data_IF_696700796576
#
_entry.id   IF_696700796576
#
_cell.length_a   1.000
_cell.length_b   1.000
_cell.length_c   1.000
_cell.angle_alpha   90.00
_cell.angle_beta   90.00
_cell.angle_gamma   90.00
#
_symmetry.space_group_name_H-M   'P 1'
#
loop_
_entity.id
_entity.type
_entity.pdbx_description
1 polymer ?
#
# COMPACT_ATOMS: atom_id res chain seq x y z
N UNK A 1 -19.98 -5.96 -4.66
CA UNK A 1 -21.48 -5.46 -4.39
C UNK A 1 -22.33 -6.34 -5.19
N UNK A 2 -23.35 -6.82 -4.51
CA UNK A 2 -24.76 -7.67 -4.89
C UNK A 2 -25.53 -6.78 -5.70
N UNK A 3 -25.51 -7.42 -6.92
CA UNK A 3 -26.58 -6.35 -8.05
C UNK A 3 -27.76 -7.05 -8.04
N UNK A 4 -28.03 -8.75 -7.89
CA UNK A 4 -29.17 -8.92 -8.24
C UNK A 4 -29.38 -10.61 -7.18
N UNK A 5 -30.15 -11.30 -7.32
CA UNK A 5 -30.00 -12.74 -6.41
C UNK A 5 -29.03 -13.82 -7.34
N UNK A 6 -28.39 -13.45 -8.82
CA UNK A 6 -27.37 -13.98 -9.21
C UNK A 6 -25.87 -13.73 -9.52
N UNK A 7 -26.15 -12.44 -9.63
CA UNK A 7 -25.16 -11.42 -10.08
C UNK A 7 -24.16 -10.39 -8.93
N UNK A 8 -22.83 -10.25 -9.48
CA UNK A 8 -22.13 -9.51 -8.48
C UNK A 8 -21.92 -8.36 -9.27
N UNK A 9 -20.67 -7.14 -8.84
CA UNK A 9 -20.52 -6.47 -9.61
C UNK A 9 -19.32 -5.44 -8.70
N UNK A 10 -18.11 -5.42 -9.26
CA UNK A 10 -16.53 -5.05 -8.59
C UNK A 10 -15.61 -4.36 -9.80
N UNK A 11 -14.67 -3.70 -9.27
CA UNK A 11 -13.49 -3.33 -9.74
C UNK A 11 -12.77 -4.44 -10.36
N UNK A 12 -13.15 -3.86 -11.57
CA UNK A 12 -11.72 -4.74 -12.45
C UNK A 12 -10.53 -3.63 -13.50
N UNK A 13 -9.95 -3.44 -12.86
CA UNK A 13 -9.29 -2.12 -13.45
C UNK A 13 -8.01 -2.12 -13.39
N UNK A 14 -7.30 -1.28 -13.99
CA UNK A 14 -5.76 -0.89 -14.80
C UNK A 14 -4.81 -0.66 -13.46
N UNK A 15 -3.84 -0.87 -13.07
CA UNK A 15 -3.13 -1.86 -13.24
C UNK A 15 -3.09 -3.11 -12.95
N UNK A 16 -4.36 -3.22 -12.32
CA UNK A 16 -4.63 -4.74 -11.21
C UNK A 16 -4.64 -6.08 -12.02
N UNK A 17 -3.87 -6.90 -11.58
CA UNK A 17 -3.66 -8.41 -12.21
C UNK A 17 -5.06 -9.01 -12.71
N UNK A 18 -6.13 -8.80 -12.28
CA UNK A 18 -7.46 -9.38 -12.16
C UNK A 18 -8.11 -8.80 -13.55
N UNK A 19 -7.53 -7.45 -14.28
CA UNK A 19 -7.42 -6.68 -15.42
C UNK A 19 -7.03 -7.22 -16.53
N UNK A 20 -5.23 -7.26 -16.06
CA UNK A 20 -4.35 -8.17 -17.09
C UNK A 20 -5.25 -9.20 -17.81
N UNK A 21 -5.33 -10.30 -16.57
CA UNK A 21 -5.86 -11.64 -16.77
C UNK A 21 -6.89 -11.55 -17.91
N UNK A 22 -7.98 -10.56 -17.34
CA UNK A 22 -9.38 -10.57 -18.19
C UNK A 22 -9.08 -9.76 -19.36
N UNK A 23 -7.92 -9.22 -19.54
CA UNK A 23 -7.91 -8.76 -21.13
C UNK A 23 -7.01 -9.85 -21.97
N UNK A 24 -6.32 -10.52 -21.42
CA UNK A 24 -5.80 -11.95 -21.54
C UNK A 24 -7.15 -12.62 -22.51
N UNK A 25 -7.87 -12.95 -21.89
CA UNK A 25 -9.28 -13.88 -22.11
C UNK A 25 -9.94 -13.44 -23.18
N UNK A 26 -10.27 -11.62 -23.20
CA UNK A 26 -10.54 -11.00 -24.23
C UNK A 26 -9.82 -11.43 -25.76
N UNK A 27 -8.66 -11.08 -25.67
CA UNK A 27 -7.84 -11.45 -26.66
C UNK A 27 -8.10 -12.82 -27.61
N UNK A 28 -8.78 -13.84 -26.77
CA UNK A 28 -8.71 -15.07 -27.42
C UNK A 28 -10.56 -15.14 -27.78
N UNK A 29 -11.20 -14.04 -28.28
CA UNK A 29 -12.57 -13.87 -27.92
C UNK A 29 -13.21 -14.77 -26.77
N UNK A 30 -13.00 -14.58 -25.33
CA UNK A 30 -13.49 -15.21 -23.94
C UNK A 30 -13.74 -14.37 -23.11
N UNK A 31 -13.91 -12.54 -23.19
CA UNK A 31 -13.89 -11.86 -22.32
C UNK A 31 -15.09 -11.83 -21.90
N UNK A 32 -16.72 -12.08 -22.01
CA UNK A 32 -17.86 -12.41 -21.68
C UNK A 32 -17.43 -13.78 -20.86
N UNK A 33 -17.13 -14.96 -21.25
CA UNK A 33 -17.21 -15.76 -19.90
C UNK A 33 -15.71 -16.62 -19.58
N UNK A 34 -15.17 -15.30 -18.79
CA UNK A 34 -14.32 -15.55 -17.71
C UNK A 34 -14.20 -16.20 -16.37
N UNK A 35 -13.69 -17.69 -16.17
CA UNK A 35 -13.72 -18.10 -15.31
C UNK A 35 -13.53 -17.68 -13.81
N UNK A 36 -14.15 -17.76 -12.98
CA UNK A 36 -13.56 -16.89 -11.78
C UNK A 36 -14.24 -17.74 -10.22
N UNK A 37 -13.38 -17.74 -9.52
CA UNK A 37 -13.65 -18.30 -7.59
C UNK A 37 -13.10 -16.90 -7.03
N UNK A 38 -14.37 -16.83 -6.17
CA UNK A 38 -14.20 -15.99 -5.07
C UNK A 38 -14.55 -16.52 -3.99
N UNK A 39 -13.52 -16.31 -3.01
CA UNK A 39 -13.40 -17.45 -1.57
C UNK A 39 -12.94 -15.99 -0.67
N UNK A 40 -14.16 -17.10 0.24
CA UNK A 40 -13.90 -15.78 1.64
C UNK A 40 -13.53 -16.77 2.42
N UNK A 41 -13.21 -16.43 4.02
CA UNK A 41 -12.75 -16.75 5.15
C UNK A 41 -11.47 -17.40 5.19
N UNK A 42 -11.01 -17.54 3.71
CA UNK A 42 -9.63 -18.03 3.31
C UNK A 42 -8.73 -17.71 4.41
N UNK A 43 -7.42 -18.83 4.72
CA UNK A 43 -6.33 -18.56 5.11
C UNK A 43 -5.75 -17.49 5.55
N UNK A 44 -5.40 -16.89 6.95
CA UNK A 44 -4.76 -15.50 7.26
C UNK A 44 -3.81 -15.17 6.05
N UNK A 45 -3.08 -15.95 5.70
CA UNK A 45 -1.52 -15.51 5.04
C UNK A 45 -2.04 -15.31 3.31
N UNK A 46 -3.23 -16.54 3.13
CA UNK A 46 -4.00 -15.79 1.66
C UNK A 46 -4.50 -14.92 1.62
N UNK A 47 -5.47 -14.38 2.25
CA UNK A 47 -5.68 -12.63 2.42
C UNK A 47 -4.63 -11.74 2.17
N UNK A 48 -4.04 -12.16 3.20
CA UNK A 48 -2.78 -11.02 2.88
C UNK A 48 -1.94 -11.10 1.97
N UNK A 49 -1.36 -12.36 0.84
CA UNK A 49 -0.87 -12.60 0.18
C UNK A 49 -1.76 -11.55 -1.05
N UNK A 50 -3.10 -11.97 -0.99
CA UNK A 50 -3.87 -11.51 -1.78
C UNK A 50 -3.62 -9.84 -2.04
N UNK A 51 -3.49 -9.08 -1.37
CA UNK A 51 -3.64 -7.89 -0.81
C UNK A 51 -1.84 -7.01 -1.21
N UNK A 52 -0.42 -8.10 -1.69
CA UNK A 52 0.14 -7.40 -1.60
C UNK A 52 0.18 -7.55 -2.99
N UNK A 53 1.37 -6.63 -3.54
CA UNK A 53 1.65 -5.90 -5.02
C UNK A 53 2.53 -6.92 -5.71
N UNK A 54 2.68 -8.01 -5.29
CA UNK A 54 3.41 -8.99 -6.36
C UNK A 54 3.98 -8.86 -7.23
N UNK A 55 5.21 -8.83 -8.18
CA UNK A 55 5.47 -9.11 -9.09
C UNK A 55 3.99 -9.67 -10.40
N UNK A 56 4.68 -9.31 -11.82
CA UNK A 56 3.89 -9.71 -12.49
C UNK A 56 4.10 -11.36 -13.22
N UNK A 57 3.17 -11.95 -13.01
CA UNK A 57 3.72 -13.76 -13.52
C UNK A 57 4.01 -14.63 -12.28
N UNK A 58 4.54 -13.85 -11.27
CA UNK A 58 4.60 -14.14 -9.60
C UNK A 58 3.05 -14.99 -9.42
N UNK A 59 3.19 -15.91 -8.92
CA UNK A 59 1.52 -16.66 -8.18
C UNK A 59 1.58 -16.38 -6.73
N UNK A 60 0.74 -15.95 -6.51
CA UNK A 60 0.07 -15.57 -5.21
C UNK A 60 0.48 -16.93 -4.39
N UNK A 61 -0.25 -18.48 -4.77
CA UNK A 61 -0.09 -19.70 -4.02
C UNK A 61 1.21 -20.04 -3.49
N UNK A 62 2.02 -19.57 -4.38
CA UNK A 62 3.43 -19.90 -4.29
C UNK A 62 4.49 -18.88 -3.32
N UNK A 63 3.92 -17.46 -3.04
CA UNK A 63 4.34 -16.56 -1.94
C UNK A 63 3.79 -17.14 -0.55
N UNK A 64 2.22 -17.47 -0.30
CA UNK A 64 2.15 -18.00 0.64
C UNK A 64 2.85 -19.26 0.99
N UNK A 65 3.59 -20.45 0.14
CA UNK A 65 4.16 -21.39 0.42
C UNK A 65 5.21 -21.26 1.05
N UNK A 66 5.85 -20.03 0.01
CA UNK A 66 6.95 -19.45 1.16
C UNK A 66 7.36 -18.63 2.56
N UNK A 67 5.97 -18.02 2.52
CA UNK A 67 5.96 -17.35 4.31
C UNK A 67 5.08 -18.33 5.21
N UNK A 68 4.23 -19.23 4.93
CA UNK A 68 3.80 -20.53 5.81
C UNK A 68 5.20 -21.30 5.42
N UNK A 69 6.05 -21.56 5.25
CA UNK A 69 6.84 -23.22 4.94
C UNK A 69 5.88 -23.93 4.69
N UNK A 70 4.87 -23.95 4.14
CA UNK A 70 4.40 -25.30 3.61
C UNK A 70 3.42 -24.87 2.52
N UNK A 71 3.05 -25.51 1.54
CA UNK A 71 1.98 -25.42 0.53
C UNK A 71 0.74 -25.00 0.64
N UNK A 72 -0.20 -23.86 0.05
CA UNK A 72 -1.57 -23.98 0.81
C UNK A 72 -2.39 -25.15 0.18
N UNK A 73 -2.71 -25.64 0.92
CA UNK A 73 -3.87 -26.89 0.83
C UNK A 73 -5.19 -26.33 -0.04
N UNK A 74 -5.27 -26.40 -1.56
CA UNK A 74 -6.04 -26.55 -2.25
C UNK A 74 -7.18 -27.44 -2.78
N UNK A 75 -8.29 -27.40 -3.03
CA UNK A 75 -9.01 -28.19 -3.62
C UNK A 75 -9.56 -27.68 -5.03
N UNK A 76 -10.19 -28.45 -6.25
CA UNK A 76 -10.71 -27.99 -7.54
C UNK A 76 -11.98 -27.62 -7.25
N UNK A 77 -12.23 -26.33 -7.90
CA UNK A 77 -13.37 -25.64 -8.38
C UNK A 77 -14.31 -26.69 -8.65
N UNK A 78 -16.00 -26.42 -8.92
CA UNK A 78 -16.68 -27.52 -9.17
C UNK A 78 -16.68 -26.89 -10.78
N UNK A 79 -16.84 -25.39 -10.75
CA UNK A 79 -16.89 -25.21 -12.43
C UNK A 79 -16.33 -25.22 -13.75
N UNK A 80 -14.65 -25.14 -12.96
CA UNK A 80 -13.43 -24.83 -13.52
C UNK A 80 -12.19 -25.65 -13.32
N UNK A 81 -10.99 -25.36 -14.06
CA UNK A 81 -9.55 -26.18 -13.28
C UNK A 81 -8.73 -25.05 -12.06
N UNK A 82 -10.00 -23.69 -12.06
CA UNK A 82 -9.15 -22.83 -10.75
C UNK A 82 -8.92 -24.02 -9.65
N UNK A 83 -8.08 -23.38 -8.65
CA UNK A 83 -8.11 -23.89 -6.98
C UNK A 83 -8.64 -23.17 -6.17
N UNK A 84 -8.79 -23.85 -5.16
CA UNK A 84 -9.90 -23.01 -4.07
C UNK A 84 -8.56 -23.24 -2.79
N UNK A 85 -8.59 -22.58 -1.96
CA UNK A 85 -8.24 -22.67 -0.40
C UNK A 85 -8.95 -23.49 0.15
N UNK A 86 -8.33 -25.18 0.61
CA UNK A 86 -9.39 -26.10 1.22
C UNK A 86 -9.79 -25.54 2.35
N UNK A 87 -9.73 -24.75 3.10
CA UNK A 87 -10.04 -24.16 4.54
C UNK A 87 -11.30 -22.69 4.38
N UNK A 88 -11.49 -22.29 2.95
CA UNK A 88 -12.36 -21.46 3.10
C UNK A 88 -13.52 -21.56 3.51
N UNK A 89 -14.14 -20.33 3.92
CA UNK A 89 -15.47 -20.18 4.79
C UNK A 89 -17.05 -20.45 3.71
N UNK A 90 -16.39 -20.00 3.28
CA UNK A 90 -17.45 -19.81 1.76
C UNK A 90 -16.77 -19.10 0.25
N UNK A 91 -17.41 -20.08 -0.69
CA UNK A 91 -16.93 -19.49 -2.12
C UNK A 91 -18.11 -19.73 -3.46
N UNK A 92 -17.58 -18.61 -4.02
CA UNK A 92 -18.63 -18.47 -5.19
C UNK A 92 -17.72 -18.67 -6.35
N UNK A 93 -18.37 -19.31 -7.32
CA UNK A 93 -18.07 -19.65 -8.75
C UNK A 93 -18.90 -19.34 -9.59
N UNK A 94 -18.21 -19.23 -11.23
CA UNK A 94 -19.24 -18.98 -11.92
C UNK A 94 -18.30 -17.76 -13.14
N UNK A 95 -18.58 -17.03 -13.77
CA UNK A 95 -18.29 -16.48 -15.24
C UNK A 95 -18.21 -14.88 -14.81
N UNK A 96 -16.86 -14.35 -15.02
CA UNK A 96 -17.00 -12.90 -15.21
C UNK A 96 -17.27 -12.45 -16.85
N UNK A 97 -17.84 -11.02 -16.87
CA UNK A 97 -18.25 -10.71 -18.35
C UNK A 97 -17.95 -9.18 -17.79
N UNK A 98 -16.51 -9.23 -18.82
CA UNK A 98 -16.06 -7.43 -18.88
C UNK A 98 -16.53 -6.66 -19.85
N UNK A 99 -17.27 -7.18 -20.72
CA UNK A 99 -18.58 -6.46 -21.52
C UNK A 99 -19.67 -6.18 -21.24
N UNK A 100 -20.00 -6.95 -20.25
CA UNK A 100 -21.63 -6.37 -19.31
C UNK A 100 -21.43 -5.60 -18.25
N UNK A 101 -21.84 -4.43 -18.39
CA UNK A 101 -21.41 -3.69 -17.43
C UNK A 101 -23.06 -3.07 -16.95
N UNK A 102 -22.42 -3.03 -15.19
CA UNK A 102 -23.42 -2.10 -14.43
C UNK A 102 -23.16 -1.66 -13.22
N UNK A 103 -23.76 -0.40 -12.89
CA UNK A 103 -23.71 0.43 -12.17
C UNK A 103 -23.11 -0.25 -10.74
N UNK A 104 -21.85 0.29 -10.30
CA UNK A 104 -21.03 -0.19 -8.72
C UNK A 104 -20.97 1.13 -8.07
N UNK A 105 -20.78 0.75 -6.80
CA UNK A 105 -20.80 1.85 -5.82
C UNK A 105 -21.93 3.09 -5.59
N UNK A 106 -21.41 4.10 -4.57
CA UNK A 106 -20.12 4.50 -4.35
C UNK A 106 -19.67 3.26 -2.87
N UNK A 107 -18.46 3.41 -3.13
CA UNK A 107 -18.75 2.85 -1.55
C UNK A 107 -17.75 3.35 -0.72
N UNK A 108 -17.82 3.62 0.59
CA UNK A 108 -16.70 4.01 1.66
C UNK A 108 -15.79 3.32 1.42
N UNK A 109 -14.50 4.33 0.53
CA UNK A 109 -13.01 3.82 0.49
C UNK A 109 -12.06 4.23 1.30
N UNK A 110 -10.43 3.91 1.30
CA UNK A 110 -9.35 3.81 1.97
C UNK A 110 -9.19 5.50 2.49
N UNK A 111 -9.87 6.57 1.78
CA UNK A 111 -9.42 7.92 2.35
C UNK A 111 -9.90 8.36 3.42
N UNK A 112 -11.50 7.56 3.49
CA UNK A 112 -12.18 8.23 4.77
C UNK A 112 -13.62 8.88 4.36
N UNK A 113 -13.75 8.73 2.81
CA UNK A 113 -14.95 9.60 2.13
C UNK A 113 -16.01 8.54 1.51
N UNK A 114 -17.03 8.97 1.49
CA UNK A 114 -18.34 8.22 0.48
C UNK A 114 -18.71 9.57 -0.40
N UNK A 115 -18.47 9.60 -2.02
CA UNK A 115 -18.90 10.82 -2.67
C UNK A 115 -19.97 10.14 -3.35
N UNK A 116 -21.15 10.36 -2.93
CA UNK A 116 -22.52 10.69 -3.71
C UNK A 116 -22.50 10.97 -4.85
N UNK A 117 -23.22 9.74 -5.53
CA UNK A 117 -24.06 9.87 -7.27
C UNK A 117 -22.10 9.82 -7.83
N UNK A 118 -21.26 9.28 -7.39
CA UNK A 118 -20.06 8.91 -8.19
C UNK A 118 -19.84 7.07 -8.81
N UNK A 119 -21.38 6.20 -8.57
CA UNK A 119 -21.26 5.22 -9.41
C UNK A 119 -20.46 5.33 -10.48
N UNK A 120 -20.11 4.29 -11.21
CA UNK A 120 -19.79 3.76 -12.59
C UNK A 120 -19.96 2.18 -12.57
N UNK A 121 -19.93 2.24 -14.42
CA UNK A 121 -20.23 1.23 -14.74
C UNK A 121 -19.06 0.15 -14.84
N UNK A 122 -18.96 -1.22 -13.65
CA UNK A 122 -18.08 -2.12 -13.41
C UNK A 122 -18.33 -3.58 -14.13
N UNK A 123 -17.54 -4.16 -14.57
CA UNK A 123 -18.45 -5.58 -15.22
C UNK A 123 -19.18 -6.98 -13.71
N UNK A 124 -19.82 -7.39 -14.97
CA UNK A 124 -20.71 -8.23 -13.99
C UNK A 124 -20.05 -9.41 -13.66
N UNK A 125 -20.62 -9.94 -12.51
CA UNK A 125 -20.06 -11.76 -11.97
C UNK A 125 -21.57 -12.48 -12.09
N UNK A 126 -21.50 -13.52 -12.63
CA UNK A 126 -22.42 -14.39 -12.42
C UNK A 126 -21.89 -15.25 -11.63
N UNK A 127 -22.77 -15.64 -10.56
CA UNK A 127 -22.77 -16.91 -9.81
C UNK A 127 -23.44 -18.09 -10.06
N UNK A 128 -22.73 -19.11 -10.31
CA UNK A 128 -23.35 -20.48 -10.78
C UNK A 128 -23.63 -21.52 -9.22
N UNK A 129 -21.94 -21.29 -8.87
CA UNK A 129 -22.25 -22.02 -7.41
C UNK A 129 -21.98 -21.30 -6.43
N UNK A 130 -22.29 -21.95 -5.47
CA UNK A 130 -22.39 -21.24 -3.59
C UNK A 130 -21.60 -22.91 -3.12
N UNK A 131 -20.35 -22.49 -2.46
CA UNK A 131 -20.23 -23.90 -1.21
C UNK A 131 -19.32 -23.52 -0.07
N UNK A 132 -19.72 -24.09 1.20
CA UNK A 132 -19.96 -22.97 1.95
C UNK A 132 -19.32 -24.40 3.39
N UNK A 133 -18.97 -23.86 4.28
CA UNK A 133 -18.76 -24.99 5.48
C UNK A 133 -19.69 -24.47 6.21
N UNK A 134 -20.46 -25.36 7.19
CA UNK A 134 -21.16 -25.57 8.34
C UNK A 134 -20.95 -24.16 9.22
N UNK A 135 -21.73 -23.65 9.44
CA UNK A 135 -21.63 -22.16 10.34
C UNK A 135 -20.43 -20.99 9.82
N UNK A 136 -20.43 -20.78 8.33
CA UNK A 136 -19.56 -20.42 7.63
C UNK A 136 -19.76 -18.86 7.92
N UNK A 137 -18.54 -17.76 8.10
CA UNK A 137 -18.03 -17.45 8.45
C UNK A 137 -17.71 -15.76 7.49
N UNK A 138 -18.18 -15.08 7.40
CA UNK A 138 -17.81 -13.88 6.63
C UNK A 138 -17.19 -12.83 6.89
N UNK A 139 -15.74 -12.33 6.50
CA UNK A 139 -14.98 -11.78 7.18
C UNK A 139 -15.31 -10.12 6.06
N UNK A 140 -15.34 -9.40 6.91
CA UNK A 140 -15.65 -8.43 6.43
C UNK A 140 -14.76 -6.71 7.03
N UNK A 141 -14.03 -6.44 5.68
CA UNK A 141 -13.41 -4.77 5.86
C UNK A 141 -14.44 -4.18 5.64
N UNK A 142 -14.71 -2.66 6.93
CA UNK A 142 -15.26 -1.82 6.37
C UNK A 142 -14.38 -0.22 6.00
N UNK A 143 -14.08 0.36 4.95
CA UNK A 143 -12.91 1.01 5.09
C UNK A 143 -13.47 2.57 5.28
N UNK A 144 -12.55 3.27 5.86
CA UNK A 144 -13.08 4.81 5.87
C UNK A 144 -11.54 5.13 6.64
N UNK A 145 -11.63 5.97 7.63
CA UNK A 145 -10.94 6.95 8.24
C UNK A 145 -10.16 6.03 9.12
N UNK A 146 -8.39 5.68 8.78
CA UNK A 146 -7.35 4.81 9.44
C UNK A 146 -7.88 5.03 11.36
N UNK A 147 -7.43 3.53 11.56
CA UNK A 147 -6.99 2.62 11.14
C UNK A 147 -7.99 1.19 10.51
N UNK A 148 -7.63 1.12 9.45
CA UNK A 148 -8.44 -0.66 8.80
C UNK A 148 -7.64 -1.39 8.01
N UNK A 149 -7.56 -2.44 7.26
CA UNK A 149 -7.74 -3.25 6.44
C UNK A 149 -6.48 -2.30 5.58
N UNK A 150 -7.20 -1.44 4.68
CA UNK A 150 -6.68 -0.84 3.34
C UNK A 150 -5.49 0.16 4.38
N UNK A 151 -5.11 0.42 5.70
CA UNK A 151 -4.11 0.58 5.61
C UNK A 151 -2.96 -0.34 6.60
N UNK A 152 -3.55 -1.24 6.95
CA UNK A 152 -2.68 -2.45 7.81
C UNK A 152 -2.10 -3.08 6.45
N UNK A 153 -3.01 -3.52 5.74
CA UNK A 153 -2.72 -4.46 4.50
C UNK A 153 -2.16 -3.54 3.19
N UNK A 154 -3.21 -2.49 2.50
CA UNK A 154 -2.74 -2.14 1.49
C UNK A 154 -1.19 -1.08 1.59
N UNK A 155 -1.27 -0.25 2.52
CA UNK A 155 -0.38 0.65 3.01
C UNK A 155 0.64 -0.04 3.47
N UNK A 156 0.75 -1.18 4.30
CA UNK A 156 2.09 -2.34 4.92
C UNK A 156 2.72 -2.95 3.73
N UNK A 157 1.88 -3.24 2.70
CA UNK A 157 2.35 -4.25 1.85
C UNK A 157 3.12 -3.39 0.57
N UNK A 158 2.20 -2.80 0.22
CA UNK A 158 3.01 -1.30 -0.29
C UNK A 158 4.51 -1.15 0.29
N UNK A 159 4.93 -0.51 1.29
CA UNK A 159 6.19 -0.17 2.05
C UNK A 159 6.95 -1.24 1.96
N UNK A 160 6.40 -2.95 2.19
CA UNK A 160 7.47 -4.10 1.61
C UNK A 160 7.60 -3.54 0.64
N UNK A 161 6.95 -3.82 -0.59
CA UNK A 161 7.29 -3.76 -1.81
C UNK A 161 7.93 -2.53 -2.36
N UNK A 162 8.05 -1.30 -1.45
CA UNK A 162 8.88 -0.58 -1.91
C UNK A 162 10.01 -0.46 -1.29
N UNK A 163 10.40 -1.17 -0.21
CA UNK A 163 11.72 -1.29 0.36
C UNK A 163 12.25 -2.77 -0.31
N UNK A 164 11.66 -3.58 -0.84
CA UNK A 164 12.16 -4.60 -1.81
C UNK A 164 12.40 -4.03 -2.88
N UNK A 165 11.76 -3.11 -3.63
CA UNK A 165 12.20 -2.33 -4.57
C UNK A 165 13.91 -1.34 -4.71
N UNK A 166 13.43 -0.85 -3.31
CA UNK A 166 15.14 -0.37 -3.18
C UNK A 166 16.35 -1.24 -2.46
N UNK A 167 16.13 -2.27 -1.83
CA UNK A 167 16.95 -3.49 -1.91
C UNK A 167 17.77 -3.87 -3.13
N UNK A 168 17.00 -4.27 -4.22
CA UNK A 168 17.23 -4.20 -5.60
C UNK A 168 17.87 -2.87 -6.46
N UNK A 169 17.95 -2.07 -6.04
CA UNK A 169 18.32 -1.33 -6.61
C UNK A 169 19.80 -0.74 -6.91
N UNK A 170 21.14 -0.51 -7.14
CA UNK A 170 22.39 0.04 -6.99
C UNK A 170 22.79 1.00 -5.75
N UNK A 171 21.58 1.59 -6.64
CA UNK A 171 21.99 3.51 -5.29
C UNK A 171 21.29 2.96 -3.62
N UNK A 172 19.65 2.92 -3.96
CA UNK A 172 18.70 2.57 -2.88
C UNK A 172 19.24 1.51 -1.69
N UNK A 173 20.00 0.77 -2.50
CA UNK A 173 20.10 -0.53 -1.70
C UNK A 173 20.78 -0.01 -0.39
N UNK A 174 21.82 1.33 -0.48
CA UNK A 174 22.59 1.47 0.16
C UNK A 174 22.71 2.31 0.90
N UNK A 175 21.54 3.55 0.91
CA UNK A 175 20.58 4.55 1.69
C UNK A 175 19.80 4.00 1.94
N UNK A 176 18.59 3.32 1.59
CA UNK A 176 17.17 2.96 2.40
C UNK A 176 17.19 2.52 3.28
N UNK A 177 17.05 2.49 4.61
CA UNK A 177 16.80 1.52 5.91
C UNK A 177 15.65 0.73 6.03
N UNK A 178 14.40 2.01 5.65
CA UNK A 178 13.25 1.01 5.94
C UNK A 178 12.10 2.34 4.78
N UNK A 179 10.78 1.81 4.74
CA UNK A 179 10.32 2.41 4.09
C UNK A 179 8.77 2.35 4.92
N UNK A 180 7.81 3.36 5.15
CA UNK A 180 6.58 2.68 5.83
C UNK A 180 5.27 3.92 5.35
N UNK A 181 4.02 3.52 5.13
CA UNK A 181 3.14 4.18 4.39
C UNK A 181 2.26 4.53 5.94
N UNK A 182 2.33 5.80 6.79
CA UNK A 182 1.43 6.08 7.59
C UNK A 182 0.14 5.71 7.33
N UNK A 183 -0.41 5.19 8.28
CA UNK A 183 -2.00 4.95 8.65
C UNK A 183 -2.60 6.30 8.58
N UNK A 184 -2.03 7.33 9.37
CA UNK A 184 -2.22 8.60 9.75
C UNK A 184 -2.69 9.27 8.11
N UNK A 185 -1.59 8.98 7.25
CA UNK A 185 -2.03 9.40 5.59
C UNK A 185 -3.14 8.63 4.87
N UNK A 186 -3.74 8.28 5.47
CA UNK A 186 -4.76 7.52 4.57
C UNK A 186 -3.83 6.40 3.08
N UNK A 187 -2.67 5.77 3.53
CA UNK A 187 -2.02 5.10 2.54
C UNK A 187 -1.22 5.74 1.18
N UNK A 188 -1.89 7.36 1.11
CA UNK A 188 -1.15 8.06 0.47
C UNK A 188 0.23 8.70 0.47
N UNK A 189 1.08 8.30 1.62
CA UNK A 189 2.32 9.06 1.44
C UNK A 189 3.34 7.80 1.75
N UNK A 190 4.88 7.44 1.43
CA UNK A 190 5.71 6.96 1.54
C UNK A 190 6.56 7.66 2.55
N UNK A 191 7.25 7.45 3.70
CA UNK A 191 8.10 7.56 4.61
C UNK A 191 9.03 6.93 4.40
N UNK A 192 10.29 6.88 3.88
CA UNK A 192 11.59 6.27 3.53
C UNK A 192 12.58 7.01 4.43
N UNK A 193 13.55 6.07 5.76
CA UNK A 193 14.33 6.18 6.27
C UNK A 193 15.28 6.24 5.48
N UNK A 194 16.66 7.29 5.66
CA UNK A 194 17.65 7.54 4.72
C UNK A 194 18.54 7.22 5.37
N UNK A 195 19.84 6.32 5.15
CA UNK A 195 21.25 6.29 6.08
C UNK A 195 21.93 7.27 5.41
N UNK A 196 21.86 8.55 6.55
CA UNK A 196 22.39 9.70 6.31
C UNK A 196 23.98 9.16 5.65
N UNK A 197 24.78 8.43 6.78
CA UNK A 197 26.19 8.21 6.38
C UNK A 197 26.71 7.66 5.16
N UNK A 198 25.54 6.76 4.59
CA UNK A 198 25.78 6.32 3.18
C UNK A 198 25.57 7.06 1.98
N UNK A 199 24.55 8.22 2.84
CA UNK A 199 23.88 9.35 1.46
C UNK A 199 25.07 10.64 0.90
N UNK A 200 25.96 10.96 2.02
CA UNK A 200 27.27 11.72 1.99
C UNK A 200 28.07 11.01 0.50
N UNK A 201 28.25 9.98 0.79
CA UNK A 201 29.24 8.96 0.07
C UNK A 201 28.39 9.26 -1.00
N UNK A 202 27.86 9.48 -1.87
CA UNK A 202 26.70 9.52 -3.04
C UNK A 202 27.06 11.19 -3.60
N UNK A 203 27.47 12.10 -3.31
CA UNK A 203 28.25 13.28 -3.02
C UNK A 203 27.05 13.83 -4.22
N UNK A 204 25.81 13.78 -3.89
CA UNK A 204 24.77 14.27 -4.09
C UNK A 204 23.96 15.20 -3.51
N UNK A 205 22.46 15.92 -4.39
CA UNK A 205 22.44 16.96 -3.51
C UNK A 205 20.42 16.69 -3.65
N UNK A 206 19.88 17.37 -2.97
CA UNK A 206 18.81 17.26 -2.16
C UNK A 206 17.49 17.01 -3.36
N UNK A 207 18.06 17.71 -4.41
CA UNK A 207 17.34 17.82 -5.63
C UNK A 207 17.63 16.87 -6.99
N UNK A 208 18.97 16.26 -6.62
CA UNK A 208 18.84 15.03 -7.60
C UNK A 208 18.48 14.25 -6.74
N UNK A 209 18.40 14.23 -4.71
CA UNK A 209 18.02 12.96 -4.80
C UNK A 209 16.34 12.57 -4.63
N UNK A 210 15.79 13.58 -4.75
CA UNK A 210 14.58 13.63 -4.73
C UNK A 210 13.71 13.35 -6.40
N UNK A 211 14.60 13.94 -7.02
CA UNK A 211 14.52 14.08 -8.50
C UNK A 211 14.59 12.34 -8.56
N UNK A 212 15.69 11.59 -8.34
CA UNK A 212 15.94 9.50 -8.54
C UNK A 212 14.48 9.38 -7.63
N UNK A 213 14.24 9.65 -6.58
CA UNK A 213 12.98 8.90 -6.36
C UNK A 213 11.79 8.61 -6.77
N UNK A 214 11.60 10.11 -7.15
CA UNK A 214 10.21 10.37 -7.84
C UNK A 214 9.88 10.06 -9.34
N UNK A 215 11.51 9.80 -9.98
CA UNK A 215 11.72 9.30 -11.36
C UNK A 215 11.58 7.30 -11.45
N UNK A 216 12.25 7.10 -10.22
CA UNK A 216 12.14 5.80 -9.66
C UNK A 216 10.70 4.95 -9.74
N UNK A 217 10.44 5.75 -8.42
CA UNK A 217 8.89 5.21 -8.32
C UNK A 217 7.46 5.41 -8.77
N UNK A 218 7.42 6.98 -8.95
CA UNK A 218 5.84 7.26 -9.56
C UNK A 218 5.53 6.65 -10.66
N UNK A 219 6.38 5.86 -11.74
CA UNK A 219 5.97 5.28 -12.62
C UNK A 219 5.88 3.69 -12.35
N UNK A 220 6.10 3.26 -11.28
CA UNK A 220 5.80 1.88 -10.87
C UNK A 220 4.33 1.66 -10.49
N UNK A 221 3.86 -0.08 -11.36
CA UNK A 221 2.53 0.04 -10.24
C UNK A 221 2.72 -0.13 -8.58
N UNK A 222 4.26 -0.67 -7.95
CA UNK A 222 4.12 -0.39 -6.54
C UNK A 222 3.80 0.63 -5.92
N UNK A 223 4.08 2.13 -6.38
CA UNK A 223 3.66 3.10 -5.90
C UNK A 223 2.19 4.06 -6.57
N UNK A 224 1.67 3.29 -7.39
CA UNK A 224 0.49 3.25 -8.18
C UNK A 224 -0.39 4.47 -6.82
N UNK A 225 -0.54 4.11 -5.87
CA UNK A 225 -1.59 4.74 -4.56
C UNK A 225 -0.28 5.80 -4.04
N UNK A 226 0.54 6.14 -4.18
CA UNK A 226 1.66 6.75 -3.21
C UNK A 226 1.48 8.32 -4.18
N UNK A 227 1.14 9.46 -3.19
CA UNK A 227 1.00 10.96 -4.09
C UNK A 227 2.32 11.51 -3.70
N UNK A 228 2.52 11.19 -1.79
CA UNK A 228 3.99 12.14 -1.52
C UNK A 228 5.01 10.60 -1.10
N UNK A 229 6.26 11.34 -1.60
CA UNK A 229 7.20 10.35 -0.82
C UNK A 229 7.90 11.43 -0.08
N UNK A 230 8.29 10.82 1.27
CA UNK A 230 8.84 11.79 2.53
C UNK A 230 10.33 11.24 2.72
N UNK A 231 11.32 11.63 2.50
CA UNK A 231 12.50 11.46 2.58
C UNK A 231 13.08 11.96 4.61
N UNK A 232 13.21 11.03 5.22
CA UNK A 232 13.94 11.74 6.34
C UNK A 232 15.10 10.57 6.86
N UNK A 233 16.33 10.91 7.29
CA UNK A 233 16.51 10.77 8.12
C UNK A 233 16.97 9.49 9.33
N UNK A 234 18.39 8.74 8.94
CA UNK A 234 18.45 7.78 10.28
C UNK A 234 18.10 7.82 11.52
N UNK A 235 17.59 8.62 12.07
CA UNK A 235 17.53 9.54 13.73
C UNK A 235 16.06 9.43 13.98
N UNK A 236 15.12 9.52 12.74
CA UNK A 236 13.23 9.46 12.70
C UNK A 236 13.21 7.79 12.61
N UNK A 237 12.34 7.62 13.50
CA UNK A 237 11.77 6.48 13.84
C UNK A 237 10.44 6.59 12.67
N UNK A 238 9.90 6.37 11.41
CA UNK A 238 8.98 6.45 10.56
C UNK A 238 7.75 5.22 11.15
N UNK A 239 7.79 4.69 12.22
CA UNK A 239 6.80 3.79 12.26
C UNK A 239 6.08 5.04 13.62
N UNK A 240 6.91 5.48 14.40
CA UNK A 240 5.97 6.63 15.26
C UNK A 240 5.45 7.98 14.48
N UNK A 241 4.13 7.81 14.08
CA UNK A 241 3.54 9.24 13.22
C UNK A 241 4.14 10.56 14.11
N UNK A 242 4.08 10.36 14.79
CA UNK A 242 4.78 11.80 16.23
C UNK A 242 5.65 11.93 15.43
N UNK A 243 6.81 11.49 15.46
CA UNK A 243 8.45 11.61 15.41
C UNK A 243 8.60 11.78 13.65
N UNK A 244 7.53 11.11 12.93
CA UNK A 244 7.35 11.23 11.39
C UNK A 244 7.17 12.65 11.00
N UNK A 245 5.99 13.45 11.48
CA UNK A 245 5.01 14.46 10.94
C UNK A 245 5.79 15.64 11.89
N UNK A 246 6.90 15.43 13.00
CA UNK A 246 7.75 16.63 13.84
C UNK A 246 8.55 16.67 12.45
N UNK A 247 9.39 15.56 12.35
CA UNK A 247 10.50 16.19 11.41
C UNK A 247 10.04 16.67 9.77
N UNK A 248 8.88 16.19 9.78
CA UNK A 248 7.80 16.43 8.42
C UNK A 248 7.88 18.16 8.36
N UNK A 249 7.03 18.55 9.42
CA UNK A 249 7.11 20.08 9.80
C UNK A 249 7.90 20.98 9.77
N UNK A 250 9.41 20.76 10.75
CA UNK A 250 10.21 21.08 11.11
C UNK A 250 11.47 20.72 9.94
N UNK A 251 11.57 20.60 8.91
CA UNK A 251 13.05 19.75 8.47
C UNK A 251 13.00 20.12 6.57
N UNK A 252 11.36 20.05 6.48
CA UNK A 252 11.05 20.69 4.65
C UNK A 252 10.71 22.46 4.77
N UNK A 253 11.34 22.62 3.94
CA UNK A 253 10.77 24.04 3.64
C UNK A 253 10.02 23.89 2.77
N UNK A 254 8.59 24.35 2.79
CA UNK A 254 7.49 24.40 1.48
C UNK A 254 8.10 24.70 0.45
N UNK A 255 8.19 24.50 -0.44
CA UNK A 255 8.09 25.08 -1.92
C UNK A 255 9.87 24.07 -2.36
N UNK A 256 10.99 25.09 -1.39
CA UNK A 256 11.98 24.52 -1.64
C UNK A 256 12.41 22.84 -1.71
N UNK A 257 12.25 22.72 -0.70
CA UNK A 257 12.37 21.33 -0.11
C UNK A 257 10.90 20.29 -0.69
N UNK A 258 10.46 20.70 -2.31
CA UNK A 258 9.52 19.66 -2.62
C UNK A 258 10.04 19.50 -4.76
N UNK A 259 9.89 18.45 -5.04
CA UNK A 259 10.16 18.03 -6.26
C UNK A 259 8.56 17.86 -6.87
N UNK A 260 7.65 18.72 -7.50
CA UNK A 260 6.88 18.00 -8.37
C UNK A 260 6.83 17.47 -9.96
N UNK A 261 5.66 15.89 -9.64
CA UNK A 261 5.77 15.40 -10.62
C UNK A 261 4.79 15.59 -11.36
N UNK A 262 4.74 16.34 -12.49
CA UNK A 262 3.43 16.85 -13.40
C UNK A 262 2.67 15.76 -14.33
N UNK A 263 3.76 14.44 -14.62
CA UNK A 263 3.51 13.84 -16.09
C UNK A 263 3.27 12.60 -15.13
N UNK A 264 3.28 11.98 -14.32
CA UNK A 264 3.56 10.53 -14.14
C UNK A 264 2.28 10.55 -13.71
N UNK A 265 1.48 8.86 -13.48
CA UNK A 265 0.36 8.68 -13.40
C UNK A 265 -0.74 9.21 -12.24
N UNK A 266 -2.00 9.67 -12.02
CA UNK A 266 -2.17 10.59 -10.88
C UNK A 266 -3.00 9.15 -10.52
N UNK A 267 -3.27 8.55 -9.25
CA UNK A 267 -4.29 7.29 -8.37
C UNK A 267 -5.77 8.24 -8.26
N UNK A 268 -6.84 7.65 -9.18
CA UNK A 268 -8.10 8.55 -9.21
C UNK A 268 -8.71 8.58 -8.15
N UNK A 269 -8.84 7.68 -7.04
CA UNK A 269 -9.16 7.26 -5.74
C UNK A 269 -8.93 8.83 -4.95
N UNK A 270 -8.03 8.78 -5.18
CA UNK A 270 -7.33 9.98 -4.15
C UNK A 270 -8.23 10.92 -4.01
N UNK A 271 -8.72 11.65 -3.01
CA UNK A 271 -9.57 12.75 -3.02
C UNK A 271 -9.55 13.73 -3.51
N UNK A 272 -8.39 14.58 -3.41
CA UNK A 272 -7.95 15.82 -4.49
C UNK A 272 -7.50 15.23 -5.80
N UNK A 273 -7.82 14.08 -6.34
CA UNK A 273 -7.43 14.23 -7.87
C UNK A 273 -9.18 13.98 -7.98
N UNK A 274 -9.54 13.13 -7.64
CA UNK A 274 -11.17 12.42 -8.11
C UNK A 274 -12.19 13.83 -8.17
N UNK A 275 -11.62 14.96 -6.89
CA UNK A 275 -12.74 15.76 -7.40
C UNK A 275 -11.80 17.07 -7.50
N UNK A 276 -10.64 17.00 -8.02
CA UNK A 276 -9.94 18.39 -8.51
C UNK A 276 -10.18 18.30 -9.73
N UNK A 277 -9.42 19.27 -10.65
CA UNK A 277 -9.65 19.24 -12.15
C UNK A 277 -8.59 17.95 -12.80
N UNK A 278 -7.28 17.54 -12.27
CA UNK A 278 -6.72 16.36 -12.43
C UNK A 278 -7.40 15.08 -12.46
N UNK A 279 -8.53 15.06 -12.51
CA UNK A 279 -9.68 13.71 -12.69
C UNK A 279 -9.56 13.40 -14.58
N UNK A 280 -9.47 14.76 -15.34
CA UNK A 280 -9.80 14.79 -16.76
C UNK A 280 -8.52 14.12 -17.16
N UNK A 281 -7.27 14.40 -16.55
CA UNK A 281 -5.94 14.30 -17.24
C UNK A 281 -5.51 12.93 -16.38
N UNK A 282 -5.65 12.74 -15.40
CA UNK A 282 -4.93 11.46 -14.53
C UNK A 282 -3.59 11.47 -14.40
N UNK A 283 -3.02 12.99 -14.71
CA UNK A 283 -1.81 13.15 -14.51
C UNK A 283 -1.35 14.20 -13.23
N UNK A 284 0.03 13.60 -12.71
CA UNK A 284 0.57 14.29 -11.64
C UNK A 284 0.00 14.51 -10.43
N UNK A 285 -0.13 16.07 -9.75
CA UNK A 285 -0.65 15.90 -8.35
C UNK A 285 0.57 14.72 -7.21
N UNK A 286 2.13 14.37 -7.91
CA UNK A 286 3.01 13.71 -6.55
C UNK A 286 4.11 14.31 -6.40
N UNK A 287 4.15 14.63 -5.30
CA UNK A 287 5.80 15.19 -5.08
C UNK A 287 6.91 14.42 -4.26
N UNK A 288 7.92 14.39 -4.03
CA UNK A 288 9.01 13.95 -3.33
C UNK A 288 9.25 15.31 -2.12
N UNK A 289 8.84 14.89 -1.25
CA UNK A 289 9.55 16.07 0.06
C UNK A 289 10.23 15.55 0.33
N UNK A 290 11.70 16.76 0.48
CA UNK A 290 13.04 16.07 1.66
C UNK A 290 12.84 16.80 2.95
N UNK A 291 13.02 16.00 4.01
CA UNK A 291 12.89 16.38 5.31
C UNK A 291 14.66 15.46 5.73
N UNK A 292 15.55 15.71 4.77
CA UNK A 292 16.82 15.47 5.10
C UNK A 292 17.91 17.19 5.48
N UNK A 293 18.42 17.39 6.39
CA UNK A 293 18.54 18.64 6.76
C UNK A 293 20.23 18.83 5.81
N UNK A 294 20.51 19.71 5.10
CA UNK A 294 21.33 20.38 4.19
C UNK A 294 22.76 19.65 4.84
N UNK A 295 23.16 19.61 5.96
CA UNK A 295 24.33 18.96 6.91
C UNK A 295 24.26 17.57 6.18
N UNK A 296 23.04 16.54 6.53
CA UNK A 296 23.40 15.45 6.28
C UNK A 296 23.45 15.01 4.97
N UNK A 297 23.55 16.23 4.09
CA UNK A 297 24.42 16.17 2.14
C UNK A 297 25.67 15.85 2.68
N UNK A 298 26.40 16.64 3.55
CA UNK A 298 27.48 17.00 3.34
C UNK A 298 28.30 16.51 4.72
N UNK A 299 28.04 16.01 5.83
CA UNK A 299 28.79 15.63 7.01
C UNK A 299 28.27 14.52 7.56
N UNK A 300 29.56 13.18 7.17
CA UNK A 300 28.60 11.83 8.07
C UNK A 300 28.92 12.13 9.49
N UNK A 301 29.16 13.18 10.19
CA UNK A 301 29.72 13.01 11.34
C UNK A 301 28.21 13.92 11.84
N UNK A 302 27.53 14.86 11.68
CA UNK A 302 27.09 16.06 11.40
C UNK A 302 25.50 15.27 12.71
N UNK A 303 25.89 15.74 13.94
CA UNK A 303 24.73 15.81 15.08
C UNK A 303 24.45 17.01 15.69
N UNK A 304 23.04 16.13 15.59
CA UNK A 304 22.17 17.10 17.05
C UNK A 304 21.45 16.65 18.21
N UNK A 305 21.34 17.09 19.05
CA UNK A 305 20.43 16.39 20.05
C UNK A 305 18.94 16.53 19.62
N UNK A 306 18.11 15.41 19.74
CA UNK A 306 16.58 15.55 19.27
C UNK A 306 16.29 16.03 21.15
N UNK A 307 15.43 16.64 21.74
CA UNK A 307 15.00 17.06 22.58
C UNK A 307 13.59 16.18 23.39
N UNK A 308 14.16 14.74 23.36
CA UNK A 308 13.10 14.12 23.76
C UNK A 308 13.53 13.39 25.38
N UNK A 309 13.02 12.27 25.89
CA UNK A 309 13.44 11.18 26.76
C UNK A 309 14.52 10.87 26.22
N UNK A 310 15.03 10.03 25.27
CA UNK A 310 15.73 9.45 24.55
C UNK A 310 17.44 10.16 24.72
N UNK A 311 17.53 11.41 25.04
CA UNK A 311 18.35 12.57 24.83
C UNK A 311 19.56 12.23 25.98
N UNK A 312 18.71 11.74 27.49
CA UNK A 312 19.28 11.73 28.56
C UNK A 312 20.34 11.01 28.38
N UNK A 313 21.61 10.95 29.16
CA UNK A 313 22.39 9.92 29.39
C UNK A 313 21.86 8.09 29.74
N UNK A 314 22.20 7.63 29.38
CA UNK A 314 21.56 5.82 30.03
C UNK A 314 21.51 6.14 31.28
N UNK A 315 22.07 6.28 32.09
CA UNK A 315 22.94 6.12 33.48
C UNK A 315 21.53 6.86 34.28
N UNK A 316 21.10 8.50 33.82
CA UNK A 316 20.12 9.19 34.22
C UNK A 316 18.19 8.40 33.41
N UNK A 317 18.59 7.99 32.48
CA UNK A 317 17.23 6.66 31.88
C UNK A 317 16.91 5.84 32.71
N UNK A 318 17.74 4.99 33.21
CA UNK A 318 17.94 4.00 33.74
C UNK A 318 17.07 4.63 35.19
N UNK A 319 17.95 5.68 36.22
CA UNK A 319 17.96 6.20 37.06
C UNK A 319 16.39 6.68 37.12
N UNK A 320 15.46 7.25 36.36
CA UNK A 320 14.10 7.55 36.50
C UNK A 320 13.55 6.63 36.15
N UNK A 321 13.57 5.61 35.45
CA UNK A 321 12.90 4.21 35.39
C UNK A 321 13.07 3.53 36.45
N UNK A 322 13.93 3.07 37.04
CA UNK A 322 14.21 2.14 38.34
C UNK A 322 13.26 3.34 39.63
N UNK A 323 13.20 4.66 39.57
CA UNK A 323 12.34 5.51 40.66
C UNK A 323 10.85 5.25 40.42
N UNK A 324 10.25 5.08 39.25
CA UNK A 324 9.41 5.78 38.77
C UNK A 324 8.12 5.71 39.18
N UNK A 325 8.26 4.15 40.37
CA UNK A 325 6.72 3.95 41.01
C UNK A 325 7.24 4.81 42.32
N UNK A 326 8.59 5.16 43.09
CA UNK A 326 9.17 6.07 43.98
C UNK A 326 8.29 7.16 43.89
N UNK A 327 8.49 7.94 42.42
CA UNK A 327 8.28 8.96 42.84
C UNK A 327 6.94 9.01 42.49
N UNK A 328 6.00 8.32 42.91
CA UNK A 328 4.45 7.94 42.51
C UNK A 328 3.77 7.90 41.62
N UNK A 329 4.09 7.54 40.60
CA UNK A 329 3.69 7.25 39.22
C UNK A 329 3.41 5.78 39.32
N UNK A 330 1.91 5.06 38.84
CA UNK A 330 1.84 4.16 38.50
C UNK A 330 2.26 3.02 37.17
N UNK A 331 2.82 1.91 37.27
CA UNK A 331 2.89 1.06 36.38
C UNK A 331 1.69 0.64 35.46
#
# INVERSE_FOLDING_TARGET
MIHDDKHLTGLVINPQHIRKVANEWAKIGKGDSIPYVLAFGVPPAAILVSSMPIPEGATESEYIGAICGEPLPVVKAELSDLEIPAESELVFEGVLNINNLVNEGPFGEMHGYVFPGTGHPCPLYTVDVINYRDEAILPVSNPGLCTDETHTLIGGLVSAELKNFALNHPILSKIVMDVFTPYEAQALWAAFKINTKELVKLNTTSVELRKLFGDLYFETKIASIIHEIVLVGDDIDIFDFRKFFWAYVTRHTPDDDQTFFHKVPAFPLAPFISNGPRIKSKKGGKVVTDCLLPKQYQDPDFSFTTCDYSSYEAKLQQKINDNWSAYGFKS
#
